data_IF_065369797109
#
_entry.id   IF_065369797109
#
_cell.length_a   1.000
_cell.length_b   1.000
_cell.length_c   1.000
_cell.angle_alpha   90.00
_cell.angle_beta   90.00
_cell.angle_gamma   90.00
#
_symmetry.space_group_name_H-M   'P 1'
#
loop_
_entity.id
_entity.type
_entity.pdbx_description
1 polymer ?
#
# COMPACT_ATOMS: atom_id res chain seq x y z
N UNK A 1 -2.17 4.53 -28.88
CA UNK A 1 -0.79 4.29 -29.58
C UNK A 1 -0.59 4.49 -31.04
N UNK A 2 -2.17 3.99 -31.77
CA UNK A 2 -2.21 3.89 -33.25
C UNK A 2 -2.29 5.79 -33.62
N UNK A 3 -2.66 6.30 -33.16
CA UNK A 3 -2.98 8.28 -32.72
C UNK A 3 -1.43 8.95 -33.33
N UNK A 4 -0.19 8.24 -32.25
CA UNK A 4 1.36 8.59 -33.00
C UNK A 4 1.69 8.55 -33.70
N UNK A 5 1.23 7.30 -34.21
CA UNK A 5 1.65 6.72 -35.86
C UNK A 5 1.35 7.31 -37.04
N UNK A 6 -0.02 7.40 -37.16
CA UNK A 6 -1.02 8.24 -37.49
C UNK A 6 -0.43 9.87 -37.84
N UNK A 7 -0.01 10.45 -36.86
CA UNK A 7 0.11 11.84 -36.49
C UNK A 7 1.99 11.73 -37.17
N UNK A 8 2.63 10.91 -37.22
CA UNK A 8 3.79 10.88 -37.64
C UNK A 8 4.73 11.21 -36.45
N UNK A 9 4.22 11.21 -34.89
CA UNK A 9 5.12 11.58 -34.26
C UNK A 9 5.92 9.89 -34.39
N UNK A 10 5.27 8.78 -34.03
CA UNK A 10 6.16 7.73 -34.22
C UNK A 10 6.37 7.13 -34.98
N UNK A 11 7.65 6.21 -35.64
CA UNK A 11 7.51 5.59 -36.75
C UNK A 11 6.63 3.76 -36.52
N UNK A 12 6.44 3.76 -37.70
CA UNK A 12 5.80 1.96 -37.33
C UNK A 12 6.77 0.92 -36.98
N UNK A 13 7.77 1.24 -36.97
CA UNK A 13 8.89 0.10 -36.61
C UNK A 13 9.10 0.31 -35.16
N UNK A 14 8.26 1.36 -34.66
CA UNK A 14 8.46 1.70 -32.90
C UNK A 14 8.43 0.18 -32.03
N UNK A 15 7.63 -1.31 -32.10
CA UNK A 15 7.71 -1.60 -31.57
C UNK A 15 9.29 -2.58 -31.41
N UNK A 16 10.06 -2.19 -32.06
CA UNK A 16 11.39 -3.27 -32.08
C UNK A 16 12.07 -2.04 -31.38
N UNK A 17 12.21 -0.25 -31.45
CA UNK A 17 12.94 0.64 -30.76
C UNK A 17 12.61 0.46 -29.46
N UNK A 18 11.15 0.42 -28.99
CA UNK A 18 10.73 -0.19 -27.69
C UNK A 18 11.45 -1.05 -26.91
N UNK A 19 11.38 -2.24 -27.70
CA UNK A 19 11.78 -3.12 -27.36
C UNK A 19 13.30 -3.20 -27.13
N UNK A 20 14.21 -2.26 -27.66
CA UNK A 20 15.27 -1.93 -27.33
C UNK A 20 15.51 -0.94 -26.37
N UNK A 21 14.76 0.04 -26.27
CA UNK A 21 15.11 0.98 -24.96
C UNK A 21 14.62 -0.01 -23.93
N UNK A 22 13.80 -1.05 -23.40
CA UNK A 22 13.30 -1.76 -22.35
C UNK A 22 14.86 -3.07 -22.19
N UNK A 23 15.30 -3.59 -22.96
CA UNK A 23 16.36 -4.28 -22.62
C UNK A 23 17.19 -3.36 -21.78
N UNK A 24 17.54 -1.99 -22.85
CA UNK A 24 18.89 -1.33 -22.18
C UNK A 24 18.35 -0.84 -20.63
N UNK A 25 16.76 -0.49 -20.26
CA UNK A 25 16.54 0.03 -19.57
C UNK A 25 16.64 -1.62 -17.62
N UNK A 26 16.49 -2.71 -18.64
CA UNK A 26 16.48 -3.44 -17.70
C UNK A 26 17.69 -4.05 -17.30
N UNK A 27 19.41 -4.36 -18.46
CA UNK A 27 20.71 -4.07 -18.14
C UNK A 27 21.36 -2.79 -17.40
N UNK A 28 20.23 -1.76 -17.11
CA UNK A 28 20.33 -0.55 -16.16
C UNK A 28 20.18 -1.07 -15.10
N UNK A 29 18.77 -1.80 -14.62
CA UNK A 29 18.53 -2.16 -13.70
C UNK A 29 19.11 -2.95 -12.55
N UNK A 30 20.22 -4.14 -13.56
CA UNK A 30 20.11 -5.36 -12.94
C UNK A 30 21.09 -4.99 -12.74
N UNK A 31 22.05 -3.70 -13.06
CA UNK A 31 23.79 -3.44 -12.66
C UNK A 31 23.53 -3.12 -11.79
N UNK A 32 25.01 -2.86 -10.76
CA UNK A 32 24.87 -2.03 -9.74
C UNK A 32 24.72 -0.57 -9.61
N UNK A 33 23.87 -0.17 -8.00
CA UNK A 33 23.17 0.82 -7.66
C UNK A 33 24.40 1.79 -7.79
N UNK A 34 24.01 3.15 -8.74
CA UNK A 34 24.73 4.24 -9.13
C UNK A 34 25.18 4.62 -7.54
N UNK A 35 26.49 5.24 -7.01
CA UNK A 35 26.57 5.78 -5.12
C UNK A 35 26.30 7.37 -5.62
N UNK A 36 25.17 7.64 -5.60
CA UNK A 36 24.81 9.27 -6.06
C UNK A 36 23.87 9.27 -4.47
N UNK A 37 24.17 10.28 -3.45
CA UNK A 37 22.72 10.65 -2.90
C UNK A 37 21.44 11.12 -3.59
N UNK A 38 20.46 10.68 -2.82
CA UNK A 38 19.28 10.41 -3.76
C UNK A 38 19.15 9.71 -4.35
N UNK A 39 19.46 8.42 -5.08
CA UNK A 39 19.14 7.76 -5.89
C UNK A 39 18.22 6.95 -5.38
N UNK A 40 18.26 6.86 -4.71
CA UNK A 40 16.86 5.73 -3.42
C UNK A 40 15.69 6.04 -3.44
N UNK A 41 15.35 7.39 -3.36
CA UNK A 41 13.91 7.89 -3.61
C UNK A 41 13.91 7.85 -5.14
N UNK A 42 14.56 8.14 -6.19
CA UNK A 42 14.23 7.94 -7.80
C UNK A 42 13.62 6.27 -8.11
N UNK A 43 14.63 5.60 -7.49
CA UNK A 43 15.20 3.96 -7.98
C UNK A 43 15.07 3.50 -7.09
N UNK A 44 13.55 3.09 -5.58
CA UNK A 44 13.23 2.00 -5.00
C UNK A 44 13.89 0.85 -5.24
N UNK A 45 14.25 0.03 -4.51
CA UNK A 45 14.56 -1.37 -4.23
C UNK A 45 13.49 -2.52 -5.09
N UNK A 46 13.66 -3.10 -6.31
CA UNK A 46 12.77 -4.02 -6.50
C UNK A 46 12.18 -3.31 -7.73
N UNK A 47 12.75 -2.33 -8.60
CA UNK A 47 12.16 -1.62 -9.65
C UNK A 47 12.31 -2.57 -10.99
N UNK A 48 11.50 -2.69 -11.93
CA UNK A 48 11.40 -3.66 -12.91
C UNK A 48 11.45 -2.33 -14.15
N UNK A 49 11.02 -2.98 -15.42
CA UNK A 49 11.07 -2.31 -16.69
C UNK A 49 9.58 -1.76 -17.11
N UNK A 50 8.60 -2.70 -16.42
CA UNK A 50 7.62 -2.77 -16.52
C UNK A 50 6.93 -1.08 -15.40
N UNK A 51 7.41 -0.82 -14.20
CA UNK A 51 6.70 -0.01 -12.99
C UNK A 51 8.24 1.03 -13.49
N UNK A 52 9.22 0.92 -14.13
CA UNK A 52 9.65 2.21 -14.34
C UNK A 52 9.71 2.74 -15.06
N UNK A 53 9.72 4.37 -15.17
CA UNK A 53 9.14 4.72 -16.76
C UNK A 53 10.58 6.11 -16.86
N UNK A 54 10.66 6.32 -18.48
CA UNK A 54 10.70 7.16 -19.22
C UNK A 54 11.42 8.43 -18.20
N UNK A 55 10.78 8.94 -17.84
CA UNK A 55 10.79 10.20 -16.85
C UNK A 55 11.65 10.22 -15.51
N UNK A 56 11.33 8.96 -15.27
CA UNK A 56 12.42 8.63 -13.86
C UNK A 56 13.77 8.24 -14.08
N UNK A 57 13.60 7.29 -15.14
CA UNK A 57 15.27 7.18 -16.28
C UNK A 57 15.80 8.86 -16.63
N UNK A 58 15.15 9.67 -17.04
CA UNK A 58 15.72 11.34 -17.15
C UNK A 58 15.77 11.50 -15.69
N UNK A 59 15.58 11.57 -14.66
CA UNK A 59 16.05 12.27 -12.94
C UNK A 59 16.66 11.54 -12.79
N UNK A 60 16.89 10.04 -12.83
CA UNK A 60 18.17 9.16 -12.45
C UNK A 60 18.97 10.20 -12.98
N UNK A 61 19.42 9.93 -14.15
CA UNK A 61 20.55 10.70 -15.45
C UNK A 61 20.97 12.26 -14.73
N UNK A 62 19.49 12.91 -14.74
CA UNK A 62 19.95 14.15 -13.89
C UNK A 62 21.05 14.31 -13.26
N UNK A 63 20.36 13.40 -11.91
CA UNK A 63 21.07 13.17 -10.44
C UNK A 63 22.75 12.78 -10.63
N UNK A 64 22.69 11.57 -11.58
CA UNK A 64 24.06 11.25 -11.78
C UNK A 64 24.92 12.04 -12.54
N UNK A 65 24.45 13.22 -13.67
CA UNK A 65 25.00 14.59 -14.20
C UNK A 65 25.68 15.68 -13.11
N UNK A 66 25.05 15.36 -12.00
CA UNK A 66 25.29 16.35 -10.99
C UNK A 66 26.82 16.10 -10.24
N UNK A 67 26.88 14.72 -9.78
CA UNK A 67 28.27 14.21 -9.16
C UNK A 67 29.29 13.72 -10.40
N UNK A 68 28.88 13.10 -11.33
CA UNK A 68 29.32 12.16 -12.22
C UNK A 68 29.01 12.12 -13.39
N UNK A 69 28.87 13.67 -13.73
CA UNK A 69 28.47 13.80 -15.65
C UNK A 69 30.00 14.26 -16.25
N UNK A 70 30.94 13.94 -15.94
CA UNK A 70 32.11 14.23 -16.64
C UNK A 70 32.34 13.54 -17.98
N UNK A 71 32.85 14.26 -19.04
CA UNK A 71 32.75 13.36 -20.31
C UNK A 71 34.04 13.58 -21.04
N UNK A 72 34.49 12.75 -21.41
CA UNK A 72 35.82 12.52 -22.26
C UNK A 72 35.46 13.30 -23.50
N UNK A 73 37.25 13.63 -24.04
CA UNK A 73 37.08 14.39 -25.50
C UNK A 73 35.89 13.96 -26.78
N UNK A 74 35.38 13.41 -27.19
CA UNK A 74 34.53 12.52 -27.66
C UNK A 74 32.96 13.02 -27.15
N UNK A 75 33.26 13.91 -26.03
CA UNK A 75 31.88 13.67 -25.78
C UNK A 75 30.75 12.57 -24.70
N UNK A 76 31.68 11.61 -24.71
CA UNK A 76 30.80 10.39 -24.45
C UNK A 76 31.25 10.73 -22.45
N UNK A 77 30.28 9.95 -21.54
CA UNK A 77 30.34 9.88 -20.28
C UNK A 77 31.59 9.29 -19.33
N UNK A 78 32.53 9.69 -18.98
CA UNK A 78 33.45 8.70 -18.45
C UNK A 78 33.09 7.37 -17.23
N UNK A 79 32.05 8.05 -16.46
CA UNK A 79 31.26 7.21 -15.40
C UNK A 79 30.46 5.92 -16.21
N UNK A 80 30.61 4.79 -15.86
CA UNK A 80 29.92 3.76 -16.34
C UNK A 80 28.17 3.66 -15.88
N UNK A 81 28.19 4.39 -14.88
CA UNK A 81 26.50 3.98 -14.41
C UNK A 81 25.95 5.54 -15.54
N UNK A 82 26.86 6.74 -15.76
CA UNK A 82 26.04 7.98 -16.31
C UNK A 82 25.96 7.86 -17.65
N UNK A 83 26.84 6.77 -18.10
CA UNK A 83 27.18 6.28 -19.28
C UNK A 83 26.14 5.54 -19.95
N UNK A 84 25.43 4.44 -19.11
CA UNK A 84 24.38 3.42 -19.14
C UNK A 84 23.22 4.26 -19.21
N UNK A 85 23.15 4.99 -18.06
CA UNK A 85 21.52 5.91 -17.85
C UNK A 85 21.11 6.42 -18.91
N UNK A 86 22.49 6.97 -19.63
CA UNK A 86 22.44 7.92 -20.48
C UNK A 86 22.22 7.44 -21.78
N UNK A 87 22.58 5.94 -22.27
CA UNK A 87 22.46 5.41 -23.28
C UNK A 87 20.50 4.87 -23.63
N UNK A 88 20.34 4.47 -22.19
CA UNK A 88 19.12 4.28 -22.06
C UNK A 88 17.59 5.39 -22.07
N UNK A 89 18.05 6.73 -21.81
CA UNK A 89 17.29 7.71 -21.99
C UNK A 89 17.20 8.34 -23.79
N UNK A 90 18.61 8.14 -24.73
CA UNK A 90 18.58 8.13 -25.65
C UNK A 90 18.06 6.86 -26.60
N UNK A 91 18.08 6.25 -25.71
CA UNK A 91 17.04 4.80 -26.64
C UNK A 91 15.66 4.84 -26.70
N UNK A 92 15.23 5.99 -25.60
CA UNK A 92 14.11 6.15 -25.12
C UNK A 92 13.52 7.53 -26.15
N UNK A 93 14.45 8.88 -26.14
CA UNK A 93 14.63 9.61 -27.12
C UNK A 93 14.44 9.62 -28.47
N UNK A 94 15.23 8.55 -28.56
CA UNK A 94 14.96 7.79 -30.34
C UNK A 94 13.91 7.97 -30.85
N UNK A 95 13.54 8.79 -31.60
CA UNK A 95 12.05 8.57 -32.44
C UNK A 95 11.25 8.57 -31.67
N UNK A 96 11.42 9.21 -30.41
CA UNK A 96 10.22 9.37 -29.70
C UNK A 96 9.26 8.44 -28.73
N UNK A 97 10.21 6.98 -29.13
CA UNK A 97 9.40 6.04 -28.00
C UNK A 97 9.30 6.74 -26.41
N UNK A 98 9.98 6.65 -25.71
CA UNK A 98 9.37 7.78 -24.90
C UNK A 98 7.40 7.91 -24.56
N UNK A 99 7.01 8.48 -25.47
CA UNK A 99 5.57 8.98 -25.75
C UNK A 99 4.71 7.86 -25.78
N UNK A 100 5.58 6.67 -26.61
CA UNK A 100 5.02 5.60 -27.03
C UNK A 100 4.24 4.94 -25.41
N UNK A 101 6.10 4.52 -24.50
CA UNK A 101 5.82 4.06 -23.47
C UNK A 101 4.71 4.38 -22.50
N UNK A 102 4.85 5.90 -22.69
CA UNK A 102 3.84 6.90 -21.51
C UNK A 102 2.59 6.43 -21.81
N UNK A 103 2.16 6.55 -22.75
CA UNK A 103 0.85 6.66 -23.43
C UNK A 103 0.35 4.96 -23.30
N UNK A 104 1.41 3.72 -23.36
CA UNK A 104 0.77 2.58 -22.78
C UNK A 104 0.70 2.52 -21.27
N UNK A 105 1.75 2.95 -20.17
CA UNK A 105 1.67 3.00 -19.18
C UNK A 105 0.20 3.73 -18.58
N UNK A 106 0.18 5.16 -19.49
CA UNK A 106 -1.34 5.99 -19.17
C UNK A 106 -2.55 4.97 -19.13
N UNK A 107 -2.57 4.19 -20.24
CA UNK A 107 -3.68 3.33 -20.61
C UNK A 107 -3.85 2.71 -19.77
N UNK A 108 -2.66 1.60 -19.36
CA UNK A 108 -2.80 0.35 -18.33
C UNK A 108 -3.33 0.70 -17.31
N UNK A 109 -2.77 1.99 -16.64
CA UNK A 109 -3.12 2.57 -15.28
C UNK A 109 -4.35 3.27 -15.09
N UNK A 110 -5.43 3.70 -16.05
CA UNK A 110 -6.32 4.51 -16.14
C UNK A 110 -7.63 3.19 -16.50
N UNK A 111 -7.33 2.69 -17.58
CA UNK A 111 -8.40 1.47 -17.60
C UNK A 111 -8.45 -0.02 -16.84
N UNK A 112 -7.04 0.21 -16.28
CA UNK A 112 -7.54 -1.32 -15.24
C UNK A 112 -6.94 -1.34 -13.86
N UNK A 113 -5.83 -0.46 -13.46
CA UNK A 113 -5.35 -0.01 -11.93
C UNK A 113 -5.91 0.54 -11.30
N UNK A 114 -6.42 1.85 -11.68
CA UNK A 114 -7.46 2.96 -10.86
C UNK A 114 -8.56 1.89 -10.69
N UNK A 115 -9.47 2.09 -11.78
CA UNK A 115 -10.92 0.71 -11.18
C UNK A 115 -10.68 0.12 -9.99
N UNK A 116 -9.74 -1.38 -10.54
CA UNK A 116 -9.29 -2.07 -9.18
C UNK A 116 -8.82 -2.00 -8.50
N UNK A 117 -8.30 -1.08 -7.86
CA UNK A 117 -8.23 0.10 -6.45
C UNK A 117 -8.84 0.82 -6.06
N UNK A 118 -9.89 1.23 -7.06
CA UNK A 118 -11.48 1.66 -6.41
C UNK A 118 -11.83 0.89 -5.47
N UNK A 119 -12.18 -0.65 -6.61
CA UNK A 119 -12.93 -1.74 -6.14
C UNK A 119 -12.45 -2.02 -5.24
N UNK A 120 -11.36 -2.13 -4.61
CA UNK A 120 -10.72 -2.66 -3.12
C UNK A 120 -11.39 -1.82 -2.47
N UNK A 121 -11.05 -0.48 -2.35
CA UNK A 121 -11.32 0.96 -1.59
C UNK A 121 -12.45 0.62 -0.95
N UNK A 122 -13.92 0.28 -2.13
CA UNK A 122 -14.53 0.41 -1.57
C UNK A 122 -15.59 -0.87 -0.67
N UNK A 123 -14.19 -1.69 -1.26
CA UNK A 123 -14.70 -3.29 -0.58
C UNK A 123 -14.64 -3.32 0.89
N UNK A 124 -12.97 -2.19 1.46
CA UNK A 124 -12.62 -1.78 2.63
C UNK A 124 -13.69 -0.94 3.17
N UNK A 125 -13.78 -0.10 2.62
CA UNK A 125 -14.81 0.80 3.34
C UNK A 125 -16.66 0.34 3.94
N UNK A 126 -16.98 -0.61 3.13
CA UNK A 126 -18.12 -1.82 3.37
C UNK A 126 -17.70 -2.39 4.73
N UNK A 127 -16.78 -3.10 4.55
CA UNK A 127 -16.30 -3.77 5.53
C UNK A 127 -15.96 -3.10 6.90
N UNK A 128 -15.56 -1.99 6.81
CA UNK A 128 -15.20 -0.86 7.77
C UNK A 128 -16.77 -0.79 8.63
N UNK A 129 -17.68 -0.34 7.58
CA UNK A 129 -18.99 0.22 7.99
C UNK A 129 -19.59 -1.20 8.78
N UNK A 130 -19.35 -2.23 8.20
CA UNK A 130 -20.00 -3.67 8.97
C UNK A 130 -19.68 -3.46 10.42
N UNK A 131 -18.01 -3.53 10.68
CA UNK A 131 -17.54 -3.67 11.21
C UNK A 131 -17.74 -2.47 12.76
N UNK A 132 -17.82 -1.19 12.24
CA UNK A 132 -18.41 -0.31 13.39
C UNK A 132 -19.70 -0.37 14.03
N UNK A 133 -20.62 -0.67 12.93
CA UNK A 133 -21.58 -1.35 13.59
C UNK A 133 -21.95 -2.76 14.22
N UNK A 134 -21.47 -3.69 14.04
CA UNK A 134 -21.33 -4.87 15.10
C UNK A 134 -20.47 -4.73 16.17
N UNK A 135 -19.62 -3.42 16.55
CA UNK A 135 -18.94 -2.75 17.48
C UNK A 135 -20.08 -2.32 18.42
N UNK A 136 -20.98 -1.06 17.65
CA UNK A 136 -21.82 -0.69 18.49
C UNK A 136 -22.78 -1.46 18.69
N UNK A 137 -23.28 -2.27 18.38
CA UNK A 137 -23.59 -3.68 18.86
C UNK A 137 -23.54 -4.01 20.06
N UNK A 138 -22.29 -4.97 20.08
CA UNK A 138 -21.77 -5.46 21.16
C UNK A 138 -21.19 -3.90 22.28
N UNK A 139 -21.44 -3.14 22.08
CA UNK A 139 -20.95 -1.51 23.30
C UNK A 139 -22.29 -1.92 24.03
N UNK A 140 -23.68 -1.80 23.19
CA UNK A 140 -24.42 -1.78 23.58
C UNK A 140 -25.54 -3.17 24.44
N UNK A 141 -24.74 -3.99 23.83
CA UNK A 141 -25.29 -5.27 24.44
C UNK A 141 -24.22 -5.87 25.96
N UNK A 142 -23.46 -5.05 25.73
CA UNK A 142 -22.20 -5.17 27.34
C UNK A 142 -23.07 -4.34 28.28
N UNK A 143 -22.78 -3.13 28.20
CA UNK A 143 -23.77 -1.83 28.58
C UNK A 143 -25.53 -2.75 28.77
N UNK A 144 -26.11 -3.11 28.52
CA UNK A 144 -27.82 -4.00 28.71
C UNK A 144 -27.51 -4.84 29.64
N UNK A 145 -26.39 -6.08 29.16
CA UNK A 145 -26.05 -7.13 30.27
C UNK A 145 -25.88 -6.64 31.38
N UNK A 146 -25.14 -5.41 31.64
CA UNK A 146 -24.13 -4.71 33.08
C UNK A 146 -25.60 -4.18 34.05
N UNK A 147 -26.49 -3.81 33.07
CA UNK A 147 -27.45 -2.84 34.02
C UNK A 147 -28.39 -4.23 34.41
N UNK A 148 -28.96 -5.51 33.48
CA UNK A 148 -29.28 -6.34 34.19
C UNK A 148 -28.44 -7.26 34.94
N UNK A 149 -27.33 -7.28 35.09
CA UNK A 149 -26.77 -7.88 36.48
C UNK A 149 -26.42 -6.59 37.25
N UNK A 150 -26.78 -6.06 37.64
CA UNK A 150 -26.67 -4.74 38.79
C UNK A 150 -28.11 -4.67 39.41
N UNK A 151 -29.43 -4.86 38.54
CA UNK A 151 -30.06 -4.71 38.73
C UNK A 151 -30.50 -6.66 39.59
N UNK A 152 -29.71 -7.91 38.80
CA UNK A 152 -30.42 -8.64 39.85
C UNK A 152 -29.53 -8.94 41.51
N UNK A 153 -28.82 -8.70 41.03
CA UNK A 153 -27.60 -8.23 42.22
C UNK A 153 -28.50 -7.36 42.96
N UNK A 154 -29.39 -6.05 43.04
CA UNK A 154 -30.08 -5.56 43.85
C UNK A 154 -30.97 -6.28 44.44
N UNK A 155 -31.64 -7.03 43.34
CA UNK A 155 -32.89 -7.38 43.51
C UNK A 155 -32.82 -9.19 44.78
N UNK A 156 -31.42 -9.28 44.43
CA UNK A 156 -31.21 -10.48 45.64
C UNK A 156 -30.57 -9.86 46.77
N UNK A 157 -30.17 -8.67 47.37
CA UNK A 157 -29.79 -8.00 47.88
C UNK A 157 -27.92 -8.78 47.75
N UNK A 158 -27.60 -9.07 46.75
CA UNK A 158 -25.72 -9.15 46.72
C UNK A 158 -25.09 -8.08 46.54
N UNK A 159 -23.80 -7.77 46.90
CA UNK A 159 -23.11 -7.29 45.96
C UNK A 159 -22.89 -7.24 44.85
N UNK A 160 -22.27 -6.12 43.97
CA UNK A 160 -21.62 -6.17 42.88
C UNK A 160 -20.38 -6.56 42.68
N UNK A 161 -19.77 -7.68 42.47
CA UNK A 161 -18.57 -8.00 42.20
C UNK A 161 -17.83 -9.70 41.29
N UNK A 162 -16.63 -9.81 41.46
CA UNK A 162 -16.56 -10.87 40.34
C UNK A 162 -16.95 -12.29 40.66
N UNK A 163 -17.32 -13.07 40.10
CA UNK A 163 -18.63 -14.62 39.96
C UNK A 163 -17.94 -15.45 41.64
N UNK A 164 -16.90 -15.16 41.82
CA UNK A 164 -16.13 -15.56 43.00
C UNK A 164 -16.43 -14.90 44.48
N UNK A 165 -16.75 -13.28 44.56
CA UNK A 165 -17.73 -12.68 45.52
C UNK A 165 -19.03 -13.09 45.82
N UNK A 166 -19.62 -12.68 44.33
CA UNK A 166 -21.11 -13.35 44.46
C UNK A 166 -21.39 -14.99 45.16
N UNK A 167 -20.18 -15.85 45.03
CA UNK A 167 -20.48 -17.40 44.91
C UNK A 167 -20.25 -17.20 46.84
N UNK A 168 -19.30 -16.56 46.93
CA UNK A 168 -19.01 -16.56 48.29
C UNK A 168 -20.10 -16.09 48.98
N UNK A 169 -20.68 -14.59 48.52
CA UNK A 169 -21.59 -13.93 49.15
C UNK A 169 -23.36 -14.95 49.09
N UNK A 170 -23.38 -15.36 48.03
CA UNK A 170 -24.25 -16.77 48.42
C UNK A 170 -24.20 -17.91 49.54
N UNK A 171 -23.14 -17.99 49.61
CA UNK A 171 -22.91 -19.03 50.69
C UNK A 171 -22.82 -18.88 51.70
N UNK A 172 -22.43 -16.96 51.92
CA UNK A 172 -23.12 -16.57 53.53
C UNK A 172 -24.18 -16.53 53.71
N UNK A 173 -24.93 -16.29 52.67
CA UNK A 173 -26.36 -16.10 53.28
C UNK A 173 -27.38 -17.32 53.97
N UNK A 174 -26.69 -18.73 53.53
CA UNK A 174 -27.06 -19.70 53.61
C UNK A 174 -27.13 -19.82 55.55
N UNK A 175 -26.25 -18.93 56.10
CA UNK A 175 -26.17 -19.30 57.10
C UNK A 175 -27.75 -18.02 58.06
N UNK A 176 -27.77 -17.61 57.25
CA UNK A 176 -29.73 -16.89 57.61
C UNK A 176 -30.65 -17.59 57.90
N UNK A 177 -30.73 -18.91 56.92
CA UNK A 177 -31.86 -20.22 56.72
C UNK A 177 -32.00 -20.96 57.71
N UNK A 178 -31.66 -21.20 59.09
CA UNK A 178 -32.01 -22.01 60.29
C UNK A 178 -32.43 -21.14 61.29
N UNK A 179 -32.18 -20.26 61.49
CA UNK A 179 -33.43 -19.03 62.37
C UNK A 179 -34.42 -18.76 61.71
N UNK A 180 -34.91 -18.79 60.57
CA UNK A 180 -36.17 -18.51 59.86
C UNK A 180 -37.25 -19.87 59.72
N UNK A 181 -35.99 -20.78 59.70
CA UNK A 181 -37.02 -22.26 60.04
C UNK A 181 -37.09 -22.47 61.30
N UNK A 182 -36.86 -22.07 62.56
CA UNK A 182 -36.78 -22.22 64.24
C UNK A 182 -38.45 -21.27 64.03
N UNK A 183 -38.63 -20.11 63.34
CA UNK A 183 -39.63 -19.76 63.68
C UNK A 183 -40.91 -19.63 62.88
N UNK A 184 -41.04 -20.90 62.14
CA UNK A 184 -42.55 -20.82 61.06
C UNK A 184 -42.55 -22.78 61.81
N UNK A 185 -42.05 -23.21 62.60
CA UNK A 185 -42.01 -24.38 63.23
C UNK A 185 -42.77 -23.76 64.97
#
# INVERSE_FOLDING_TARGET
VDWLVERRIVAKSWPASLRTAQVKLEAALDAERPPVPGIDALLPVGRTTENTTYFECARVLGLLKEGLGEKNFLGSYTNPHTARWADVVKRFESGSIFLVSAAQFLIHHVSYELPAIKKEMNRAEKELGELQRRQAEFVRMAEASMVRYTQACREKKIGEGSRQDIRQELRGSLAQLPPLYDHVA
#
